data_IF_719478420705
#
_entry.id   IF_719478420705
#
_cell.length_a   1.000
_cell.length_b   1.000
_cell.length_c   1.000
_cell.angle_alpha   90.00
_cell.angle_beta   90.00
_cell.angle_gamma   90.00
#
_symmetry.space_group_name_H-M   'P 1'
#
loop_
_entity.id
_entity.type
_entity.pdbx_description
1 polymer ?
#
# COMPACT_ATOMS: atom_id res chain seq x y z
N UNK A 1 19.62 -36.97 109.79
CA UNK A 1 18.79 -35.26 109.59
C UNK A 1 18.72 -35.30 108.21
N UNK A 2 17.60 -35.30 108.22
CA UNK A 2 16.73 -35.16 106.30
C UNK A 2 16.85 -33.70 105.81
N UNK A 3 17.50 -33.60 104.96
CA UNK A 3 17.83 -32.18 104.18
C UNK A 3 16.78 -32.67 102.90
N UNK A 4 15.82 -31.88 102.96
CA UNK A 4 14.67 -31.37 102.13
C UNK A 4 15.30 -30.54 100.79
N UNK A 5 15.12 -31.51 99.43
CA UNK A 5 15.53 -30.84 98.15
C UNK A 5 13.93 -29.78 97.70
N UNK A 6 13.89 -29.20 97.52
CA UNK A 6 12.56 -28.77 97.08
C UNK A 6 12.91 -27.42 95.42
N UNK A 7 12.25 -28.65 94.24
CA UNK A 7 12.30 -28.51 92.83
C UNK A 7 11.45 -27.41 92.57
N UNK A 8 12.03 -26.67 92.21
CA UNK A 8 11.35 -25.04 91.62
C UNK A 8 11.32 -25.32 89.85
N UNK A 9 10.08 -25.61 89.17
CA UNK A 9 9.76 -25.72 88.13
C UNK A 9 9.22 -24.53 87.58
N UNK A 10 10.35 -23.92 86.85
CA UNK A 10 10.18 -22.67 85.69
C UNK A 10 9.70 -22.76 84.48
N UNK A 11 8.49 -23.00 84.54
CA UNK A 11 7.61 -22.67 83.10
C UNK A 11 8.37 -21.86 81.58
N UNK A 12 8.57 -22.07 81.06
CA UNK A 12 9.51 -21.46 79.72
C UNK A 12 7.92 -21.05 79.02
N UNK A 13 7.75 -20.13 78.90
CA UNK A 13 6.40 -19.62 77.88
C UNK A 13 6.90 -19.56 76.99
N UNK A 14 7.51 -20.11 74.83
CA UNK A 14 8.13 -20.47 73.99
C UNK A 14 6.95 -19.09 73.29
N UNK A 15 6.71 -17.71 73.11
CA UNK A 15 5.78 -17.39 72.20
C UNK A 15 6.56 -17.38 70.63
N UNK A 16 5.48 -18.15 70.27
CA UNK A 16 6.03 -18.16 68.78
C UNK A 16 5.75 -17.36 68.05
N UNK A 17 6.03 -16.11 67.55
CA UNK A 17 5.84 -15.18 66.72
C UNK A 17 5.91 -15.86 65.43
N UNK A 18 4.22 -15.98 64.65
CA UNK A 18 3.89 -15.74 63.52
C UNK A 18 4.35 -15.16 62.96
N UNK A 19 5.42 -15.28 62.23
CA UNK A 19 5.69 -14.14 61.02
C UNK A 19 4.96 -14.67 59.92
N UNK A 20 4.21 -13.65 59.79
CA UNK A 20 3.58 -13.89 58.59
C UNK A 20 4.24 -13.13 57.53
N UNK A 21 4.95 -14.45 57.10
CA UNK A 21 5.35 -13.59 55.07
C UNK A 21 4.14 -13.33 54.53
N UNK A 22 4.39 -12.06 54.32
CA UNK A 22 3.21 -11.10 53.64
C UNK A 22 3.62 -11.45 52.46
N UNK A 23 2.98 -12.27 51.39
CA UNK A 23 2.99 -12.82 50.31
C UNK A 23 3.32 -11.81 49.26
N UNK A 24 4.29 -11.82 48.80
CA UNK A 24 4.55 -10.16 47.65
C UNK A 24 3.52 -10.38 46.81
N UNK A 25 3.05 -9.15 46.50
CA UNK A 25 1.76 -9.10 45.44
C UNK A 25 2.48 -9.03 43.87
N UNK A 26 2.33 -10.40 43.46
CA UNK A 26 2.99 -10.55 42.03
C UNK A 26 1.88 -10.28 40.85
N UNK A 27 2.44 -10.13 39.73
CA UNK A 27 1.70 -10.20 38.60
C UNK A 27 2.42 -10.63 37.56
N UNK A 28 1.63 -12.02 37.28
CA UNK A 28 1.93 -12.86 35.68
C UNK A 28 1.36 -12.53 34.45
N UNK A 29 2.35 -11.85 34.27
CA UNK A 29 1.56 -11.11 32.17
C UNK A 29 1.72 -12.43 31.26
N UNK A 30 0.80 -12.88 30.46
CA UNK A 30 1.35 -13.36 29.10
C UNK A 30 2.73 -12.51 28.40
N UNK A 31 3.46 -12.86 27.70
CA UNK A 31 4.09 -12.14 26.72
C UNK A 31 3.78 -11.48 25.83
N UNK A 32 2.59 -12.45 25.25
CA UNK A 32 1.70 -11.58 23.81
C UNK A 32 0.48 -12.27 23.77
N UNK A 33 0.00 -11.54 23.22
CA UNK A 33 -1.91 -12.22 23.15
C UNK A 33 -2.29 -11.54 21.92
N UNK A 34 -3.20 -12.95 20.85
CA UNK A 34 -3.13 -12.24 19.81
C UNK A 34 -4.73 -11.25 19.75
N UNK A 35 -5.15 -10.78 19.17
CA UNK A 35 -5.61 -9.85 18.96
C UNK A 35 -6.93 -10.59 18.71
N UNK A 36 -8.23 -10.13 19.62
CA UNK A 36 -9.01 -10.66 19.34
C UNK A 36 -9.70 -12.23 20.57
N UNK A 37 -8.75 -12.57 20.79
CA UNK A 37 -8.38 -13.99 21.59
C UNK A 37 -8.65 -13.56 23.26
N UNK A 38 -9.27 -14.62 23.61
CA UNK A 38 -9.06 -14.25 25.02
C UNK A 38 -7.98 -14.75 25.71
N UNK A 39 -7.92 -14.42 26.91
CA UNK A 39 -6.64 -13.81 27.78
C UNK A 39 -7.13 -14.51 28.89
N UNK A 40 -5.84 -14.01 29.98
CA UNK A 40 -6.10 -14.40 31.58
C UNK A 40 -5.12 -13.80 32.20
N UNK A 41 -4.70 -12.99 33.23
CA UNK A 41 -3.75 -12.28 34.00
C UNK A 41 -3.91 -12.73 35.58
N UNK A 42 -3.18 -13.75 36.15
CA UNK A 42 -2.81 -14.53 37.14
C UNK A 42 -1.73 -13.14 38.37
N UNK A 43 -2.36 -13.13 39.68
CA UNK A 43 -1.78 -12.54 40.38
C UNK A 43 -1.64 -13.09 41.77
N UNK A 44 -0.87 -13.02 42.29
CA UNK A 44 -0.43 -13.51 44.00
C UNK A 44 -1.01 -12.21 44.91
N UNK A 45 -1.09 -12.82 46.24
CA UNK A 45 -1.30 -11.82 47.30
C UNK A 45 -2.47 -12.51 47.58
N UNK A 46 -3.18 -11.42 48.55
CA UNK A 46 -4.98 -11.42 48.98
C UNK A 46 -5.00 -10.09 49.29
N UNK A 47 -6.48 -9.98 49.29
CA UNK A 47 -7.42 -8.88 48.95
C UNK A 47 -7.63 -8.35 47.67
N UNK A 48 -8.26 -7.06 47.77
CA UNK A 48 -9.09 -6.16 46.44
C UNK A 48 -7.93 -5.63 45.70
N UNK A 49 -7.83 -5.83 44.46
CA UNK A 49 -7.29 -4.75 43.80
C UNK A 49 -7.88 -4.28 42.76
N UNK A 50 -6.98 -3.06 41.97
CA UNK A 50 -7.75 -2.72 40.63
C UNK A 50 -7.03 -3.26 39.30
N UNK A 51 -7.28 -3.37 38.41
CA UNK A 51 -6.42 -4.13 37.05
C UNK A 51 -6.79 -3.01 36.46
N UNK A 52 -5.99 -2.56 35.49
CA UNK A 52 -5.68 -1.76 34.23
C UNK A 52 -4.97 -2.00 33.22
N UNK A 53 -5.78 -2.30 32.37
CA UNK A 53 -5.05 -2.40 30.93
C UNK A 53 -4.89 -1.02 30.63
N UNK A 54 -3.77 -0.55 29.43
CA UNK A 54 -3.56 0.69 28.96
C UNK A 54 -2.78 0.19 28.02
N UNK A 55 -3.69 0.54 26.23
CA UNK A 55 -2.59 1.05 25.25
C UNK A 55 -3.84 1.26 23.98
N UNK A 56 -3.03 2.10 23.15
CA UNK A 56 -3.64 2.43 21.35
C UNK A 56 -5.04 3.30 21.76
N UNK A 57 -5.09 4.39 23.28
CA UNK A 57 -6.19 5.15 23.14
C UNK A 57 -7.22 3.94 23.73
N UNK A 58 -7.41 2.80 24.19
CA UNK A 58 -8.36 2.24 24.80
C UNK A 58 -7.66 1.90 26.61
N UNK A 59 -8.32 2.09 27.07
CA UNK A 59 -8.59 1.39 28.93
C UNK A 59 -9.88 0.79 29.12
N UNK A 60 -8.91 -1.14 29.42
CA UNK A 60 -9.69 -1.73 30.40
C UNK A 60 -9.53 -1.44 31.81
N UNK A 61 -10.59 -1.81 32.47
CA UNK A 61 -10.37 -1.61 34.73
C UNK A 61 -11.46 -3.03 34.53
N UNK A 62 -10.71 -3.22 35.38
CA UNK A 62 -11.26 -4.57 36.00
C UNK A 62 -11.15 -4.98 37.66
N UNK A 63 -12.02 -5.04 38.69
CA UNK A 63 -11.93 -5.16 39.98
C UNK A 63 -11.36 -6.40 40.05
N UNK A 64 -10.58 -7.23 41.05
CA UNK A 64 -10.07 -8.07 41.05
C UNK A 64 -9.99 -8.40 42.38
N UNK A 65 -9.66 -10.23 42.58
CA UNK A 65 -9.23 -10.67 44.10
C UNK A 65 -7.58 -10.85 43.61
N UNK A 66 -6.92 -10.77 44.56
CA UNK A 66 -5.31 -11.25 44.34
C UNK A 66 -4.94 -12.68 45.02
N UNK A 67 -4.50 -13.29 44.18
CA UNK A 67 -4.46 -15.01 44.14
C UNK A 67 -5.19 -15.87 43.09
N UNK A 68 -6.43 -14.82 42.41
CA UNK A 68 -7.69 -15.67 41.52
C UNK A 68 -6.53 -15.31 40.21
N UNK A 69 -7.43 -16.02 39.09
CA UNK A 69 -7.02 -15.46 37.70
C UNK A 69 -8.09 -14.48 37.12
N UNK A 70 -7.53 -13.45 36.70
CA UNK A 70 -8.53 -12.37 36.08
C UNK A 70 -8.67 -12.84 34.44
N UNK A 71 -9.88 -13.24 34.15
CA UNK A 71 -10.04 -13.73 32.38
C UNK A 71 -10.61 -12.75 31.78
N UNK A 72 -10.05 -12.54 30.63
CA UNK A 72 -10.60 -11.49 29.90
C UNK A 72 -10.97 -12.53 28.66
N UNK A 73 -12.40 -12.16 28.23
CA UNK A 73 -13.03 -12.78 26.94
C UNK A 73 -12.42 -12.06 25.36
N UNK A 74 -12.84 -13.00 24.57
CA UNK A 74 -12.55 -12.57 23.10
C UNK A 74 -13.22 -11.98 23.10
N UNK A 75 -12.29 -10.65 21.91
CA UNK A 75 -12.42 -8.84 21.79
C UNK A 75 -12.30 -7.98 22.81
N UNK A 76 -11.94 -8.45 23.78
CA UNK A 76 -11.43 -7.52 24.91
C UNK A 76 -10.54 -6.58 24.36
N UNK A 77 -9.03 -7.54 23.59
CA UNK A 77 -8.15 -6.28 23.01
C UNK A 77 -7.93 -7.01 21.61
N UNK A 78 -8.48 -6.10 20.42
CA UNK A 78 -8.48 -5.88 19.60
C UNK A 78 -7.47 -4.91 18.42
N UNK A 79 -6.65 -3.90 18.84
CA UNK A 79 -5.78 -3.80 18.29
C UNK A 79 -4.57 -3.93 18.39
N UNK A 80 -3.46 -4.42 17.37
CA UNK A 80 -2.57 -4.67 17.76
C UNK A 80 -1.38 -4.19 18.30
N UNK A 81 -0.70 -3.96 19.17
CA UNK A 81 0.56 -2.89 20.19
C UNK A 81 0.66 -3.24 20.82
N UNK A 82 1.47 -2.27 21.57
CA UNK A 82 2.14 -2.33 23.13
C UNK A 82 1.24 -1.96 24.21
N UNK A 83 0.39 -2.65 25.72
CA UNK A 83 -0.07 -2.57 26.65
C UNK A 83 1.03 -2.43 27.48
N UNK A 84 0.37 -1.45 28.42
CA UNK A 84 0.85 -1.29 29.78
C UNK A 84 -0.53 -1.96 30.50
N UNK A 85 -0.02 -2.64 32.15
CA UNK A 85 -0.84 -3.10 32.84
C UNK A 85 -0.45 -3.15 34.11
N UNK A 86 -1.22 -2.24 34.85
CA UNK A 86 -1.09 -1.77 36.35
C UNK A 86 -2.46 -2.36 37.29
N UNK A 87 -1.76 -2.94 38.32
CA UNK A 87 -2.23 -3.53 39.43
C UNK A 87 -2.48 -2.54 40.36
N UNK A 88 -3.01 -2.25 40.77
CA UNK A 88 -3.29 -1.09 42.06
C UNK A 88 -4.09 -1.78 43.35
N UNK A 89 -3.41 -2.20 43.76
CA UNK A 89 -3.82 -2.88 45.65
C UNK A 89 -4.09 -1.98 46.28
N UNK A 90 -4.10 -2.55 47.78
CA UNK A 90 -4.13 -1.86 48.79
C UNK A 90 -2.82 -1.29 49.32
N UNK A 91 -1.70 -1.88 48.86
CA UNK A 91 -0.70 -1.83 50.29
C UNK A 91 0.40 -1.30 49.03
N UNK A 92 0.68 -2.09 47.81
CA UNK A 92 1.32 -1.67 46.68
C UNK A 92 0.76 -1.22 44.65
N UNK A 93 1.44 -0.65 43.96
CA UNK A 93 0.66 -0.59 43.24
C UNK A 93 2.41 -1.35 41.90
N UNK A 94 1.51 -2.13 41.02
CA UNK A 94 2.61 -3.32 40.33
C UNK A 94 2.17 -2.29 38.95
N UNK A 95 3.09 -2.56 37.90
CA UNK A 95 3.55 -2.36 36.23
C UNK A 95 3.87 -3.42 35.35
N UNK A 96 3.75 -3.43 34.57
CA UNK A 96 4.08 -4.39 33.65
C UNK A 96 3.51 -4.37 32.06
N UNK A 97 3.93 -5.43 31.45
CA UNK A 97 3.89 -4.57 29.84
C UNK A 97 3.34 -6.02 29.24
N UNK A 98 2.67 -6.46 27.97
CA UNK A 98 2.73 -7.44 26.99
C UNK A 98 2.72 -6.68 26.09
N UNK A 99 2.51 -7.43 24.89
CA UNK A 99 2.44 -6.82 23.19
C UNK A 99 1.24 -7.86 22.92
N UNK A 100 0.21 -7.32 21.91
CA UNK A 100 -1.00 -7.83 21.74
C UNK A 100 -0.48 -7.80 19.60
N UNK A 101 -0.40 -9.17 19.05
CA UNK A 101 -0.47 -9.48 18.21
C UNK A 101 -1.45 -8.99 17.27
N UNK A 102 -0.83 -8.81 16.08
CA UNK A 102 -2.56 -9.22 14.99
C UNK A 102 -2.37 -10.87 14.89
N UNK A 103 -3.51 -10.93 14.66
CA UNK A 103 -3.97 -12.37 13.73
C UNK A 103 -2.96 -12.63 12.85
N UNK A 104 -1.98 -14.05 12.32
CA UNK A 104 -2.10 -14.17 11.03
C UNK A 104 -2.57 -14.39 10.10
N UNK A 105 -3.48 -14.24 10.07
CA UNK A 105 -4.40 -14.59 9.18
C UNK A 105 -4.72 -13.29 7.98
N UNK A 106 -4.61 -13.20 7.03
CA UNK A 106 -4.70 -11.85 5.83
C UNK A 106 -6.49 -12.05 5.78
N UNK A 107 -6.76 -10.75 6.19
CA UNK A 107 -8.67 -10.83 5.68
C UNK A 107 -9.17 -9.54 4.72
N UNK A 108 -7.76 -8.59 5.01
CA UNK A 108 -7.89 -6.84 3.75
C UNK A 108 -6.39 -6.59 3.37
N UNK A 109 -6.66 -6.48 2.04
CA UNK A 109 -5.68 -5.37 1.60
C UNK A 109 -5.91 -4.01 1.17
N UNK A 110 -4.78 -3.45 1.61
CA UNK A 110 -4.90 -1.89 1.11
C UNK A 110 -3.86 -2.05 -0.21
N UNK A 111 -4.92 -1.86 -1.10
CA UNK A 111 -3.84 -1.53 -2.78
C UNK A 111 -3.69 -0.43 -2.81
N UNK A 112 -3.06 0.23 -3.97
CA UNK A 112 -2.14 0.70 -4.39
C UNK A 112 -1.53 1.15 -5.39
N UNK A 113 -1.65 1.35 -7.17
CA UNK A 113 -1.29 1.38 -8.46
C UNK A 113 -1.39 2.45 -9.05
N UNK A 114 0.32 2.94 -9.20
CA UNK A 114 0.34 4.51 -9.67
C UNK A 114 1.31 4.26 -10.58
N UNK A 115 1.33 5.01 -12.03
CA UNK A 115 0.03 6.32 -12.10
C UNK A 115 -0.99 5.26 -12.54
N UNK A 116 -2.35 6.06 -12.36
CA UNK A 116 -3.36 5.51 -12.79
C UNK A 116 -4.01 5.30 -14.44
N UNK A 117 -3.10 6.11 -14.71
CA UNK A 117 -2.98 6.61 -16.54
C UNK A 117 -1.53 6.46 -16.94
N UNK A 118 -1.09 6.50 -18.27
CA UNK A 118 0.72 6.10 -18.29
C UNK A 118 0.48 5.88 -19.88
N UNK A 119 1.54 6.07 -20.97
CA UNK A 119 1.58 6.03 -22.27
C UNK A 119 2.17 4.31 -22.04
N UNK A 120 1.75 3.72 -23.66
CA UNK A 120 2.43 2.23 -23.39
C UNK A 120 3.43 2.23 -23.75
N UNK A 121 4.51 1.07 -23.65
CA UNK A 121 6.03 1.21 -23.99
C UNK A 121 6.84 1.23 -22.66
N UNK A 122 6.19 1.79 -21.58
CA UNK A 122 7.18 2.40 -20.65
C UNK A 122 7.56 1.09 -19.93
N UNK A 123 9.05 0.91 -19.52
CA UNK A 123 9.34 0.01 -18.49
C UNK A 123 9.69 0.69 -16.88
N UNK A 124 8.83 0.23 -16.25
CA UNK A 124 9.37 -0.03 -14.74
C UNK A 124 7.99 1.52 -14.56
N UNK A 125 6.83 1.82 -15.78
CA UNK A 125 5.87 2.72 -15.96
C UNK A 125 5.28 2.75 -14.50
N UNK A 126 4.40 1.34 -13.79
CA UNK A 126 3.67 1.34 -13.13
C UNK A 126 3.90 0.48 -11.81
N UNK A 127 3.61 1.47 -10.75
CA UNK A 127 4.09 0.58 -9.40
C UNK A 127 2.95 0.08 -8.55
N UNK A 128 2.74 -1.12 -8.01
CA UNK A 128 1.93 -1.53 -6.86
C UNK A 128 2.56 -1.64 -5.28
N UNK A 129 1.86 -1.24 -4.66
CA UNK A 129 1.89 -1.15 -3.13
C UNK A 129 1.08 -1.65 -2.61
N UNK A 130 1.26 -3.01 -1.95
CA UNK A 130 0.28 -3.36 -1.11
C UNK A 130 0.56 -3.34 0.59
N UNK A 131 -0.54 -3.14 1.62
CA UNK A 131 -0.80 -3.36 2.71
C UNK A 131 -1.77 -4.44 3.42
N UNK A 132 -1.16 -5.71 4.18
CA UNK A 132 -1.84 -6.46 4.71
C UNK A 132 -2.25 -6.34 5.66
N UNK A 133 -3.86 -6.54 5.87
CA UNK A 133 -3.89 -6.41 7.37
C UNK A 133 -5.02 -7.81 8.16
N UNK A 134 -5.53 -7.79 8.67
CA UNK A 134 -6.19 -8.58 9.67
C UNK A 134 -7.57 -8.56 9.79
N UNK A 135 -8.61 -8.86 10.40
CA UNK A 135 -10.10 -9.08 10.42
C UNK A 135 -9.98 -7.77 10.99
N UNK A 136 -9.02 -7.05 11.97
CA UNK A 136 -9.52 -6.35 12.93
C UNK A 136 -8.59 -4.93 12.49
N UNK A 137 -8.41 -5.10 11.35
CA UNK A 137 -7.04 -4.08 10.30
C UNK A 137 -5.84 -3.43 11.18
N UNK A 138 -5.34 -4.74 11.91
CA UNK A 138 -4.01 -4.79 12.51
C UNK A 138 -2.98 -5.08 11.26
N UNK A 139 -2.19 -4.19 11.27
CA UNK A 139 -0.85 -4.53 10.19
C UNK A 139 -0.14 -6.03 10.18
N UNK A 140 -0.53 -7.30 9.35
CA UNK A 140 0.52 -8.33 9.62
C UNK A 140 1.95 -8.13 9.64
N UNK A 141 2.65 -8.56 10.32
CA UNK A 141 3.85 -7.67 10.43
C UNK A 141 4.63 -9.06 9.82
N UNK A 142 4.10 -10.58 10.24
CA UNK A 142 4.77 -11.48 9.58
C UNK A 142 4.72 -11.70 7.64
N UNK A 143 6.02 -12.23 7.82
CA UNK A 143 5.81 -12.50 5.74
C UNK A 143 5.06 -12.69 5.38
N UNK A 144 4.63 -12.57 4.65
CA UNK A 144 2.98 -13.13 3.42
C UNK A 144 3.93 -13.18 2.22
N UNK A 145 3.42 -14.08 1.25
CA UNK A 145 3.54 -13.96 0.01
C UNK A 145 2.27 -13.36 -0.97
N UNK A 146 2.90 -12.09 -1.57
CA UNK A 146 2.15 -10.87 -2.65
C UNK A 146 2.51 -11.76 -3.96
N UNK A 147 1.21 -11.75 -4.54
CA UNK A 147 1.37 -11.96 -5.96
C UNK A 147 0.19 -10.66 -7.19
N UNK A 148 1.22 -9.98 -7.66
CA UNK A 148 1.23 -9.12 -8.11
C UNK A 148 0.52 -9.44 -9.69
N UNK A 149 -0.42 -8.96 -10.19
CA UNK A 149 -0.49 -9.18 -11.78
C UNK A 149 -1.32 -8.79 -12.04
N UNK A 150 -0.28 -7.89 -13.44
CA UNK A 150 -1.22 -6.71 -14.48
C UNK A 150 -1.53 -7.90 -15.76
N UNK A 151 -2.64 -7.46 -16.06
CA UNK A 151 -3.33 -7.99 -17.25
C UNK A 151 -4.64 -6.88 -18.04
N UNK A 152 -4.17 -7.09 -19.44
CA UNK A 152 -4.65 -6.69 -20.58
C UNK A 152 -5.61 -7.75 -20.94
N UNK A 153 -6.63 -7.26 -21.82
CA UNK A 153 -7.78 -8.13 -22.54
C UNK A 153 -7.02 -8.16 -24.10
N UNK A 154 -5.78 -8.26 -24.31
CA UNK A 154 -5.23 -8.61 -25.28
C UNK A 154 -3.57 -8.83 -25.55
N UNK A 155 -3.33 -8.54 -24.26
CA UNK A 155 -1.53 -8.70 -24.34
C UNK A 155 -1.64 -9.75 -23.34
N UNK A 156 -0.08 -10.15 -22.89
CA UNK A 156 0.32 -11.08 -22.23
C UNK A 156 0.49 -10.60 -20.79
N UNK A 157 -0.23 -11.35 -19.80
CA UNK A 157 -0.17 -11.13 -18.01
C UNK A 157 1.39 -11.09 -17.74
N UNK A 158 1.23 -10.12 -16.68
CA UNK A 158 2.56 -10.06 -15.90
C UNK A 158 2.44 -10.58 -15.19
N UNK A 159 3.02 -10.92 -14.03
CA UNK A 159 3.09 -11.82 -12.91
C UNK A 159 4.52 -11.55 -11.80
N UNK A 160 4.06 -10.83 -10.77
CA UNK A 160 5.27 -10.80 -9.69
C UNK A 160 4.88 -11.25 -8.54
N UNK A 161 5.65 -12.21 -7.98
CA UNK A 161 5.51 -12.55 -6.36
C UNK A 161 6.64 -11.84 -5.56
N UNK A 162 6.38 -10.88 -4.32
CA UNK A 162 6.95 -10.45 -3.85
C UNK A 162 6.65 -10.91 -2.34
N UNK A 163 7.71 -10.98 -1.43
CA UNK A 163 7.76 -11.37 0.59
C UNK A 163 7.15 -10.07 0.86
N UNK A 164 6.22 -10.20 1.77
CA UNK A 164 5.78 -8.59 2.95
C UNK A 164 7.15 -8.62 3.27
N UNK A 165 7.17 -7.35 4.10
CA UNK A 165 8.34 -6.68 5.11
C UNK A 165 7.41 -6.02 6.03
N UNK A 166 7.25 -6.31 7.31
CA UNK A 166 6.39 -5.58 8.09
C UNK A 166 5.65 -5.05 7.66
N UNK A 167 4.22 -5.95 7.30
CA UNK A 167 2.92 -6.07 6.49
C UNK A 167 2.42 -5.29 4.92
N UNK A 168 3.98 -4.49 4.08
CA UNK A 168 4.00 -4.31 3.03
C UNK A 168 4.92 -4.88 2.22
N UNK A 169 4.12 -4.44 0.60
CA UNK A 169 5.12 -5.22 -0.33
C UNK A 169 4.54 -4.27 -1.34
N UNK A 170 6.01 -3.73 -2.03
CA UNK A 170 5.41 -3.45 -3.70
C UNK A 170 6.34 -3.79 -4.77
N UNK A 171 5.81 -3.67 -5.92
CA UNK A 171 6.07 -4.03 -7.07
C UNK A 171 6.49 -3.06 -8.24
N UNK A 172 7.25 -3.27 -8.98
CA UNK A 172 7.07 -2.33 -10.14
C UNK A 172 6.83 -3.33 -11.24
N UNK A 173 5.84 -3.26 -12.51
CA UNK A 173 5.56 -3.77 -14.03
C UNK A 173 5.55 -2.64 -15.01
N UNK A 174 5.95 -3.07 -16.25
CA UNK A 174 5.86 -2.48 -17.34
C UNK A 174 4.95 -2.14 -17.93
N UNK A 175 4.67 -1.16 -18.65
CA UNK A 175 3.75 -0.73 -19.38
C UNK A 175 3.42 -1.59 -20.67
N UNK A 176 2.01 -2.27 -20.97
CA UNK A 176 1.84 -2.91 -22.32
C UNK A 176 2.39 -1.68 -23.64
N UNK A 177 2.35 -3.03 -24.26
CA UNK A 177 2.60 -2.47 -25.79
C UNK A 177 1.50 -2.20 -26.42
N UNK A 178 0.02 -2.14 -25.73
CA UNK A 178 -0.91 -1.63 -26.55
C UNK A 178 -2.07 -0.70 -25.81
N UNK A 179 -2.47 -0.12 -26.50
CA UNK A 179 -3.73 1.02 -25.64
C UNK A 179 -4.78 0.36 -24.66
N UNK A 180 -5.36 0.41 -23.78
CA UNK A 180 -6.04 -0.19 -23.09
C UNK A 180 -6.25 0.33 -21.61
N UNK A 181 -7.23 -0.45 -21.24
CA UNK A 181 -7.61 -0.85 -19.60
C UNK A 181 -6.86 -2.12 -19.16
N UNK A 182 -5.67 -1.78 -18.38
CA UNK A 182 -5.18 -3.19 -17.36
C UNK A 182 -5.97 -3.00 -16.26
N UNK A 183 -5.88 -4.60 -15.92
CA UNK A 183 -6.19 -5.20 -14.25
C UNK A 183 -5.26 -5.35 -13.48
N UNK A 184 -5.02 -4.50 -13.03
CA UNK A 184 -4.18 -5.33 -12.11
C UNK A 184 -4.55 -5.27 -10.31
N UNK A 185 -3.89 -6.32 -10.10
CA UNK A 185 -4.50 -7.43 -8.86
C UNK A 185 -3.05 -7.42 -7.74
N UNK A 186 -3.87 -7.21 -6.82
CA UNK A 186 -2.70 -8.03 -6.08
C UNK A 186 -3.08 -9.13 -4.95
N UNK A 187 -2.37 -10.21 -4.63
CA UNK A 187 -3.34 -10.96 -3.50
C UNK A 187 -2.49 -11.83 -2.81
N UNK A 188 -3.03 -12.09 -1.42
CA UNK A 188 -2.21 -13.07 -0.49
C UNK A 188 -3.51 -14.03 -0.52
N UNK A 189 -3.08 -14.91 0.08
CA UNK A 189 -3.73 -15.99 -0.30
C UNK A 189 -5.10 -15.80 -1.31
N UNK A 190 -6.28 -15.98 -0.51
CA UNK A 190 -7.71 -15.74 -0.89
C UNK A 190 -8.00 -14.48 -0.26
N UNK A 191 -7.46 -13.50 -0.49
CA UNK A 191 -7.92 -12.05 -0.30
C UNK A 191 -7.34 -11.57 -1.42
N UNK A 192 -8.03 -10.36 -2.10
CA UNK A 192 -7.35 -9.94 -3.43
C UNK A 192 -7.88 -8.13 -3.30
N UNK A 193 -6.78 -7.73 -4.07
CA UNK A 193 -7.84 -6.32 -4.48
C UNK A 193 -7.54 -5.92 -5.70
N UNK A 194 -8.15 -4.95 -6.56
CA UNK A 194 -7.80 -4.60 -7.90
C UNK A 194 -7.92 -3.48 -8.36
N UNK A 195 -6.69 -2.66 -9.21
CA UNK A 195 -6.62 -1.23 -9.12
C UNK A 195 -6.79 -1.68 -10.70
N UNK A 196 -7.34 -0.36 -11.25
CA UNK A 196 -7.19 -0.10 -13.07
C UNK A 196 -6.13 0.70 -13.23
N UNK A 197 -5.60 0.73 -14.48
CA UNK A 197 -4.16 1.28 -14.85
C UNK A 197 -4.83 1.60 -16.90
N UNK A 198 -5.03 2.68 -16.73
CA UNK A 198 -5.51 3.21 -18.24
C UNK A 198 -4.15 3.60 -18.97
N UNK A 199 -3.67 2.48 -20.16
CA UNK A 199 -2.94 2.80 -21.31
C UNK A 199 -2.96 3.56 -22.44
N UNK A 200 -2.48 4.80 -22.82
CA UNK A 200 -2.83 5.74 -23.42
C UNK A 200 -2.03 5.39 -24.87
N UNK A 201 -1.83 5.66 -25.84
CA UNK A 201 -0.54 6.22 -26.93
C UNK A 201 0.33 6.55 -26.56
N UNK A 202 1.40 6.74 -26.91
CA UNK A 202 2.19 7.33 -26.55
C UNK A 202 2.91 8.50 -28.00
N UNK A 203 3.95 8.90 -27.80
CA UNK A 203 4.16 10.25 -28.79
C UNK A 203 3.99 9.21 -30.10
N UNK A 204 3.58 10.41 -31.12
CA UNK A 204 3.61 10.31 -32.52
C UNK A 204 4.78 9.34 -32.89
N UNK A 205 5.15 8.55 -33.64
CA UNK A 205 6.01 7.70 -34.19
C UNK A 205 6.11 7.75 -36.00
N UNK A 206 7.25 8.01 -36.54
CA UNK A 206 7.06 7.91 -38.02
C UNK A 206 6.12 9.02 -38.50
N UNK A 207 6.12 10.08 -38.27
CA UNK A 207 5.14 11.30 -38.44
C UNK A 207 5.08 11.60 -40.38
N UNK A 208 4.58 11.18 -41.14
CA UNK A 208 5.01 11.55 -42.91
C UNK A 208 3.64 12.42 -43.12
N UNK A 209 3.70 13.36 -44.28
CA UNK A 209 2.65 13.77 -44.45
C UNK A 209 3.45 13.58 -46.45
N UNK A 210 2.06 13.39 -46.58
CA UNK A 210 2.27 13.78 -48.35
C UNK A 210 1.33 15.10 -48.96
N UNK A 211 1.79 15.62 -50.20
CA UNK A 211 1.75 16.82 -50.73
C UNK A 211 0.91 16.46 -51.95
N UNK A 212 -0.23 17.24 -52.48
CA UNK A 212 -0.64 17.14 -53.25
C UNK A 212 -1.35 18.45 -54.18
N UNK A 213 -1.33 18.74 -55.66
CA UNK A 213 -1.98 19.69 -56.05
C UNK A 213 -3.07 19.71 -56.12
N UNK A 214 -4.16 21.30 -55.60
CA UNK A 214 -5.32 21.56 -55.07
C UNK A 214 -5.81 22.84 -55.69
N UNK A 215 -5.77 23.27 -57.22
CA UNK A 215 -5.90 24.18 -57.68
C UNK A 215 -4.59 25.37 -57.37
N UNK A 216 -4.83 26.07 -57.28
CA UNK A 216 -3.83 27.25 -56.57
C UNK A 216 -3.56 27.12 -55.26
N UNK A 217 -3.46 25.93 -54.51
CA UNK A 217 -3.23 25.46 -53.12
C UNK A 217 -2.34 24.06 -53.12
N UNK A 218 -1.69 23.89 -52.29
CA UNK A 218 -1.03 22.26 -52.22
C UNK A 218 -2.17 21.58 -50.52
N UNK A 219 -2.21 20.75 -50.76
CA UNK A 219 -2.88 19.72 -49.91
C UNK A 219 -2.45 18.92 -49.35
N UNK A 220 -2.40 19.33 -48.17
CA UNK A 220 -0.94 18.37 -46.94
C UNK A 220 -1.74 17.22 -46.91
N UNK A 221 -1.28 15.66 -46.45
CA UNK A 221 -2.04 14.86 -45.70
C UNK A 221 -1.06 14.11 -44.89
N UNK A 222 -1.56 14.05 -43.82
CA UNK A 222 -0.59 12.68 -43.16
C UNK A 222 -1.44 11.32 -43.74
N UNK A 223 -0.29 10.10 -43.40
CA UNK A 223 -0.50 9.13 -43.18
C UNK A 223 -1.32 9.12 -41.95
N UNK A 224 -2.21 7.36 -41.71
CA UNK A 224 -2.34 7.43 -40.31
C UNK A 224 -1.66 8.21 -39.21
N UNK A 225 -1.70 8.43 -38.41
CA UNK A 225 -0.40 8.95 -37.18
C UNK A 225 -0.72 7.88 -35.84
N UNK A 226 0.13 7.14 -35.50
CA UNK A 226 0.46 6.23 -34.85
C UNK A 226 1.70 6.32 -33.69
N UNK A 227 1.42 5.94 -32.63
CA UNK A 227 2.68 5.79 -31.79
C UNK A 227 3.81 5.12 -32.42
N UNK A 228 5.07 4.71 -31.64
CA UNK A 228 6.00 3.62 -32.14
C UNK A 228 5.36 2.12 -31.83
N UNK A 229 4.47 2.02 -31.26
CA UNK A 229 3.83 0.11 -30.77
C UNK A 229 2.04 0.20 -31.54
N UNK A 230 2.47 1.16 -32.69
CA UNK A 230 1.55 1.09 -33.56
C UNK A 230 0.20 1.23 -33.11
N UNK A 231 -0.35 2.00 -31.67
CA UNK A 231 -1.59 2.26 -31.26
C UNK A 231 -1.85 3.81 -32.01
N UNK A 232 -3.01 3.96 -32.23
CA UNK A 232 -4.00 4.78 -33.13
C UNK A 232 -3.74 6.01 -32.12
N UNK A 233 -3.55 7.24 -32.77
CA UNK A 233 -3.55 8.56 -32.07
C UNK A 233 -4.45 9.34 -31.64
N UNK A 234 -4.98 9.36 -30.54
CA UNK A 234 -6.01 10.23 -30.72
C UNK A 234 -6.12 11.43 -31.17
N UNK A 235 -7.63 11.33 -32.15
CA UNK A 235 -8.64 12.42 -32.59
C UNK A 235 -8.18 13.71 -31.97
N UNK A 236 -8.13 14.59 -32.17
CA UNK A 236 -8.24 16.09 -31.55
C UNK A 236 -6.44 16.35 -31.09
N UNK A 237 -5.92 15.89 -31.24
CA UNK A 237 -4.62 15.82 -31.12
C UNK A 237 -3.66 17.13 -32.35
N UNK A 238 -3.01 17.85 -32.01
CA UNK A 238 -2.88 18.96 -33.12
C UNK A 238 -1.44 18.30 -33.62
N UNK A 239 -1.53 18.30 -35.09
CA UNK A 239 -0.55 18.52 -35.93
C UNK A 239 -0.15 19.69 -36.56
N UNK A 240 1.13 20.29 -36.26
CA UNK A 240 1.43 21.45 -37.24
C UNK A 240 2.23 20.94 -38.87
N UNK A 241 1.54 22.10 -39.49
CA UNK A 241 2.04 21.95 -40.70
C UNK A 241 2.94 23.56 -41.07
N UNK A 242 4.03 23.22 -41.44
CA UNK A 242 4.98 24.44 -41.81
C UNK A 242 5.10 24.96 -43.04
N UNK A 243 5.24 25.64 -43.91
CA UNK A 243 5.92 26.52 -44.78
C UNK A 243 6.84 27.13 -45.01
N UNK A 244 7.96 27.11 -45.42
CA UNK A 244 9.03 27.70 -45.29
C UNK A 244 9.38 28.59 -46.93
N UNK A 245 9.27 29.65 -47.14
CA UNK A 245 9.37 29.87 -48.56
C UNK A 245 10.09 31.60 -48.44
N UNK A 246 10.92 32.40 -49.26
CA UNK A 246 11.85 32.98 -49.17
C UNK A 246 12.09 33.50 -47.98
N UNK A 247 12.70 32.68 -46.63
CA UNK A 247 12.91 33.42 -45.36
C UNK A 247 11.70 33.33 -44.65
N UNK A 248 10.57 33.28 -45.00
CA UNK A 248 9.65 33.40 -44.15
C UNK A 248 8.61 32.36 -44.10
N UNK A 249 8.32 32.34 -42.74
CA UNK A 249 7.64 30.93 -42.37
C UNK A 249 5.92 31.03 -42.31
N UNK A 250 5.01 29.93 -42.39
CA UNK A 250 3.94 30.47 -42.45
C UNK A 250 3.30 28.62 -41.37
N UNK A 251 2.51 28.75 -40.53
CA UNK A 251 2.09 27.28 -39.66
C UNK A 251 0.85 27.37 -39.60
N UNK A 252 -0.31 25.68 -39.78
CA UNK A 252 -1.48 26.21 -39.71
C UNK A 252 -1.33 24.73 -38.69
N UNK A 253 -2.36 24.56 -37.76
CA UNK A 253 -2.54 23.69 -36.86
C UNK A 253 -3.71 23.21 -36.91
N UNK A 254 -3.51 21.83 -37.41
CA UNK A 254 -4.83 20.82 -37.62
C UNK A 254 -4.92 19.26 -36.46
N UNK A 255 -6.10 19.57 -35.89
CA UNK A 255 -6.48 18.54 -35.05
C UNK A 255 -6.38 17.20 -35.84
N UNK A 256 -5.99 15.96 -35.36
CA UNK A 256 -6.37 14.54 -35.92
C UNK A 256 -7.81 14.17 -36.35
N UNK A 257 -7.88 13.99 -37.13
CA UNK A 257 -9.68 13.50 -37.80
C UNK A 257 -9.85 12.05 -38.57
N UNK A 258 -10.12 10.83 -37.47
CA UNK A 258 -9.98 9.65 -37.85
C UNK A 258 -8.55 9.39 -38.34
N UNK A 259 -7.67 9.97 -37.00
CA UNK A 259 -6.14 9.28 -37.40
C UNK A 259 -5.40 10.02 -38.39
N UNK A 260 -6.05 10.74 -39.14
CA UNK A 260 -5.24 11.67 -40.16
C UNK A 260 -5.79 13.28 -39.99
N UNK A 261 -4.39 14.30 -40.29
CA UNK A 261 -4.76 15.60 -40.11
C UNK A 261 -4.69 15.94 -41.85
N UNK A 262 -5.51 16.74 -42.46
CA UNK A 262 -5.67 17.45 -43.80
C UNK A 262 -5.58 19.15 -44.03
N UNK A 263 -4.22 20.07 -44.30
CA UNK A 263 -5.05 21.49 -44.62
C UNK A 263 -4.46 21.77 -45.83
N UNK A 264 -5.10 22.67 -46.47
CA UNK A 264 -4.44 23.53 -47.91
C UNK A 264 -3.97 24.36 -47.50
N UNK A 265 -2.39 25.07 -48.22
CA UNK A 265 -1.47 25.83 -47.72
C UNK A 265 -1.42 26.53 -49.27
N UNK A 266 -0.72 27.68 -48.91
CA UNK A 266 -0.69 28.29 -50.42
C UNK A 266 0.65 27.96 -51.25
N UNK A 267 0.70 27.89 -52.32
CA UNK A 267 1.57 26.65 -53.58
C UNK A 267 2.50 27.91 -54.37
N UNK A 268 3.90 28.30 -53.12
CA UNK A 268 4.80 29.03 -53.63
C UNK A 268 5.97 27.95 -54.15
N UNK A 269 5.93 27.99 -55.58
CA UNK A 269 7.49 27.08 -56.07
C UNK A 269 8.85 26.92 -55.31
N UNK A 270 9.34 25.94 -55.02
CA UNK A 270 10.40 26.19 -54.21
C UNK A 270 10.08 26.25 -52.92
N UNK A 271 9.11 26.47 -52.03
CA UNK A 271 8.76 26.01 -50.97
C UNK A 271 9.08 24.77 -50.28
N UNK A 272 9.58 25.06 -48.84
CA UNK A 272 9.28 23.72 -48.08
C UNK A 272 8.56 23.65 -47.00
N UNK A 273 7.56 22.11 -47.07
CA UNK A 273 6.98 22.04 -46.33
C UNK A 273 7.11 21.12 -45.44
N UNK A 274 6.87 20.58 -44.05
CA UNK A 274 7.61 20.37 -43.24
C UNK A 274 5.74 20.37 -41.82
N UNK A 275 5.83 18.88 -40.97
CA UNK A 275 5.34 18.65 -40.39
C UNK A 275 5.57 17.98 -39.17
N UNK A 276 5.38 18.06 -37.83
CA UNK A 276 5.17 18.33 -36.32
C UNK A 276 3.78 17.79 -35.83
N UNK A 277 4.21 16.97 -34.74
CA UNK A 277 3.29 17.13 -33.88
C UNK A 277 4.10 17.00 -31.93
N UNK A 278 3.38 17.84 -31.28
CA UNK A 278 4.36 18.29 -30.14
C UNK A 278 6.06 18.18 -30.56
N UNK A 279 6.44 17.43 -29.75
CA UNK A 279 8.10 17.41 -30.27
C UNK A 279 8.54 16.54 -31.43
N UNK A 280 7.88 15.57 -31.75
CA UNK A 280 7.70 15.16 -32.66
C UNK A 280 8.27 15.77 -34.40
N UNK A 281 9.09 15.50 -35.17
CA UNK A 281 9.41 16.08 -36.28
C UNK A 281 8.64 14.62 -37.52
N UNK A 282 8.22 15.13 -38.57
CA UNK A 282 7.70 14.33 -39.16
C UNK A 282 8.82 14.59 -40.84
N UNK A 283 8.44 14.15 -42.19
CA UNK A 283 9.17 14.56 -43.14
C UNK A 283 9.08 15.60 -43.25
N UNK A 284 9.72 16.52 -44.50
CA UNK A 284 10.36 17.48 -45.18
C UNK A 284 9.94 17.19 -46.81
N UNK A 285 8.95 18.04 -47.33
CA UNK A 285 8.59 18.10 -49.03
C UNK A 285 8.97 19.29 -49.04
N UNK A 286 10.15 19.36 -50.54
CA UNK A 286 10.00 20.46 -51.49
C UNK A 286 8.90 20.77 -52.43
N UNK A 287 7.76 21.70 -52.47
CA UNK A 287 7.55 22.07 -53.85
C UNK A 287 7.65 22.68 -55.09
N UNK A 288 7.91 21.79 -55.62
CA UNK A 288 8.69 22.31 -57.36
C UNK A 288 7.96 22.26 -58.22
N UNK A 289 6.28 22.27 -58.45
CA UNK A 289 5.36 22.42 -59.29
C UNK A 289 4.63 23.87 -59.35
#
# INVERSE_FOLDING_TARGET
MKARLTLVLGGLAVAIAQMSCAQDEQMLLPKTVEAGSAFSIQSTGSGKATLYIVGLGQVLKRDVQLGETAFFPAESLISAGHYLVVLAGTSSTQNGSFDVLPTGKPANLSFLAKPSRLPVGLRGGITGAVYVFDDYRNLIAAPAQVSFELSNPTGPVQKRLVMTRNGAAWTVMDSTAQQGIDKFVARVDDVYSTRVVAQVPGDPCGLKMNAQQSGQQVRLVTDPVRDCSGNAIPDGTVVTFTEKYNGVQSTVDEPLKNGIAEVEMSAHTGATFSVASGIVMGNQIRWEK
#
